data_IF_352999085835
#
_entry.id   IF_352999085835
#
_cell.length_a   1.000
_cell.length_b   1.000
_cell.length_c   1.000
_cell.angle_alpha   90.00
_cell.angle_beta   90.00
_cell.angle_gamma   90.00
#
_symmetry.space_group_name_H-M   'P 1'
#
loop_
_entity.id
_entity.type
_entity.pdbx_description
1 polymer ?
#
# COMPACT_ATOMS: atom_id res chain seq x y z
N UNK A 1 12.51 -5.18 -4.61
CA UNK A 1 11.10 -5.17 -4.30
C UNK A 1 9.97 -4.24 -4.93
N UNK A 2 9.16 -4.59 -6.03
CA UNK A 2 8.19 -3.93 -6.98
C UNK A 2 6.99 -3.09 -5.16
N UNK A 3 6.42 -2.05 -5.93
CA UNK A 3 5.94 -1.14 -4.78
C UNK A 3 4.83 -2.32 -4.26
N UNK A 4 4.20 -2.95 -5.55
CA UNK A 4 3.10 -4.21 -5.26
C UNK A 4 3.13 -4.66 -4.07
N UNK A 5 4.44 -5.47 -4.18
CA UNK A 5 5.04 -6.73 -4.01
C UNK A 5 5.53 -6.66 -1.86
N UNK A 6 5.60 -5.03 -1.70
CA UNK A 6 5.62 -4.59 -0.24
C UNK A 6 4.30 -4.04 -0.02
N UNK A 7 3.26 -3.91 -0.30
CA UNK A 7 1.75 -3.79 -0.40
C UNK A 7 1.74 -4.96 0.24
N UNK A 8 1.51 -5.93 -0.29
CA UNK A 8 1.36 -7.46 -0.21
C UNK A 8 1.74 -7.82 0.82
N UNK A 9 2.84 -8.00 1.06
CA UNK A 9 3.38 -8.44 2.25
C UNK A 9 3.31 -7.30 3.43
N UNK A 10 3.15 -6.37 3.48
CA UNK A 10 2.59 -5.56 4.16
C UNK A 10 0.62 -6.30 4.86
N UNK A 11 0.05 -6.18 3.77
CA UNK A 11 -1.00 -6.66 3.76
C UNK A 11 -1.59 -7.82 4.62
N UNK A 12 -0.56 -9.20 4.43
CA UNK A 12 -0.38 -10.24 4.91
C UNK A 12 0.30 -10.39 6.32
N UNK A 13 0.75 -9.74 6.81
CA UNK A 13 1.85 -9.47 7.96
C UNK A 13 0.65 -8.92 8.80
N UNK A 14 -0.14 -7.73 8.63
CA UNK A 14 -0.60 -6.78 8.92
C UNK A 14 -2.45 -7.36 9.02
N UNK A 15 -2.53 -8.67 8.46
CA UNK A 15 -3.89 -8.64 8.18
C UNK A 15 -5.06 -7.86 7.44
N UNK A 16 -4.24 -6.35 7.22
CA UNK A 16 -4.75 -5.16 6.54
C UNK A 16 -5.55 -5.82 5.53
N UNK A 17 -7.07 -5.37 5.55
CA UNK A 17 -7.85 -5.16 3.96
C UNK A 17 -7.71 -4.75 3.29
N UNK A 18 -7.56 -5.00 1.32
CA UNK A 18 -6.74 -4.39 0.90
C UNK A 18 -6.96 -2.73 0.43
N UNK A 19 -8.48 -2.65 0.73
CA UNK A 19 -9.15 -1.54 0.65
C UNK A 19 -9.13 -0.38 1.98
N UNK A 20 -9.15 -1.16 2.77
CA UNK A 20 -8.50 -0.51 4.29
C UNK A 20 -7.19 0.27 3.97
N UNK A 21 -6.50 -0.68 3.52
CA UNK A 21 -5.15 -0.02 3.23
C UNK A 21 -4.99 1.40 2.24
N UNK A 22 -5.81 1.13 1.10
CA UNK A 22 -6.24 2.47 0.32
C UNK A 22 -6.66 3.24 1.01
N UNK A 23 -7.20 3.25 1.65
CA UNK A 23 -8.13 4.49 2.29
C UNK A 23 -7.15 4.75 3.01
N UNK A 24 -6.34 4.19 3.72
CA UNK A 24 -5.75 4.79 5.09
C UNK A 24 -4.56 5.63 4.49
N UNK A 25 -3.91 5.06 3.27
CA UNK A 25 -2.32 5.39 3.12
C UNK A 25 -2.32 6.18 1.78
N UNK A 26 -3.77 5.98 1.05
CA UNK A 26 -3.72 7.28 -0.07
C UNK A 26 -5.21 7.81 -0.49
N UNK A 27 -6.30 7.25 0.46
CA UNK A 27 -7.51 7.58 0.26
C UNK A 27 -8.41 7.16 -0.88
N UNK A 28 -8.06 6.20 -1.05
CA UNK A 28 -8.01 5.69 -2.08
C UNK A 28 -8.56 3.98 -2.16
N UNK A 29 -9.56 3.27 -1.48
CA UNK A 29 -9.86 1.96 -1.54
C UNK A 29 -9.97 0.82 -2.59
N UNK A 30 -9.53 1.92 -3.70
CA UNK A 30 -10.05 0.87 -5.01
C UNK A 30 -8.27 0.02 -5.49
N UNK A 31 -7.15 1.52 -4.58
CA UNK A 31 -5.92 1.41 -5.01
C UNK A 31 -5.02 -0.12 -4.91
N UNK A 32 -5.14 -0.92 -4.16
CA UNK A 32 -4.66 -1.81 -4.32
C UNK A 32 -4.88 -2.86 -5.56
N UNK A 33 -6.28 -2.81 -5.40
CA UNK A 33 -6.91 -3.70 -6.71
C UNK A 33 -6.27 -2.81 -7.96
N UNK A 34 -6.50 -1.54 -8.33
CA UNK A 34 -5.63 -1.34 -9.55
C UNK A 34 -4.34 -1.23 -9.61
N UNK A 35 -3.92 -1.56 -8.45
CA UNK A 35 -2.03 -1.38 -8.75
C UNK A 35 -2.28 -3.58 -9.50
N UNK A 36 -3.26 -4.49 -9.11
CA UNK A 36 -3.11 -5.54 -9.51
C UNK A 36 -3.56 -5.47 -11.02
N UNK A 37 -3.99 -4.60 -10.99
CA UNK A 37 -4.77 -4.94 -12.28
C UNK A 37 -4.02 -3.94 -13.54
N UNK A 38 -2.37 -3.77 -12.93
CA UNK A 38 -1.33 -2.71 -13.65
C UNK A 38 -1.45 -1.35 -13.49
N UNK A 39 -2.40 -0.49 -12.71
CA UNK A 39 -2.43 0.73 -12.33
C UNK A 39 -0.86 1.30 -12.27
N UNK A 40 -0.07 2.14 -12.92
CA UNK A 40 0.93 2.65 -12.33
C UNK A 40 0.57 4.21 -11.68
N UNK A 41 0.22 4.02 -10.42
CA UNK A 41 0.93 5.40 -9.79
C UNK A 41 2.31 6.06 -9.54
N UNK A 42 1.55 7.47 -9.52
CA UNK A 42 2.51 8.52 -9.76
C UNK A 42 3.76 8.41 -8.75
N UNK A 43 5.26 8.97 -9.02
CA UNK A 43 5.92 8.86 -7.92
C UNK A 43 5.51 9.54 -6.47
N UNK A 44 4.89 10.75 -6.23
CA UNK A 44 4.89 11.30 -4.98
C UNK A 44 3.36 9.99 -4.57
N UNK A 45 2.69 9.05 -5.01
CA UNK A 45 2.08 8.26 -4.61
C UNK A 45 2.94 7.41 -4.16
N UNK A 46 3.84 6.73 -4.84
CA UNK A 46 4.64 5.57 -3.91
C UNK A 46 4.99 5.95 -2.99
N UNK A 47 5.80 6.88 -2.78
CA UNK A 47 6.69 7.99 -1.83
C UNK A 47 5.56 7.45 -0.61
N UNK A 48 4.42 8.40 -0.72
CA UNK A 48 3.56 8.46 0.45
C UNK A 48 3.23 6.58 1.18
N UNK A 49 2.86 6.09 0.31
CA UNK A 49 2.60 4.29 0.43
C UNK A 49 3.85 3.77 0.92
N UNK A 50 4.94 4.15 0.87
CA UNK A 50 6.36 3.71 1.52
C UNK A 50 6.88 4.63 2.93
N UNK A 51 6.48 5.11 2.83
CA UNK A 51 6.22 5.92 4.16
C UNK A 51 4.88 5.43 4.71
N UNK A 52 4.02 5.18 4.89
CA UNK A 52 3.32 4.67 5.22
C UNK A 52 3.05 2.80 5.83
N UNK A 53 3.67 2.19 5.20
CA UNK A 53 4.18 1.11 5.35
C UNK A 53 5.33 0.68 6.38
N UNK A 54 6.58 1.91 6.15
CA UNK A 54 7.78 2.16 6.98
C UNK A 54 6.95 2.22 8.41
N UNK A 55 6.13 3.47 8.45
CA UNK A 55 5.88 3.55 9.93
C UNK A 55 5.09 2.84 10.82
N UNK A 56 4.13 1.86 9.83
CA UNK A 56 3.31 1.10 10.42
C UNK A 56 4.79 0.27 11.23
N UNK A 57 5.73 -0.03 10.60
CA UNK A 57 6.40 -1.10 10.64
C UNK A 57 7.30 -0.58 12.32
N UNK A 58 7.67 0.59 12.17
CA UNK A 58 8.75 0.81 13.38
C UNK A 58 7.24 1.11 14.49
N UNK A 59 6.78 0.36 14.78
CA UNK A 59 5.52 0.47 15.81
C UNK A 59 5.62 -0.77 17.01
N UNK A 60 6.70 -2.04 16.31
CA UNK A 60 7.34 -3.20 17.50
C UNK A 60 8.44 -2.82 17.93
#
# INVERSE_FOLDING_TARGET
MELLEQIETYLVRTKTPPSKFGRMAVGDPRFVEDLRSGRRPRRLTQERVKLYITASDANW
#
